data_IF_248377492892
#
_entry.id   IF_248377492892
#
_cell.length_a   1.000
_cell.length_b   1.000
_cell.length_c   1.000
_cell.angle_alpha   90.00
_cell.angle_beta   90.00
_cell.angle_gamma   90.00
#
_symmetry.space_group_name_H-M   'P 1'
#
loop_
_entity.id
_entity.type
_entity.pdbx_description
1 polymer ?
#
# COMPACT_ATOMS: atom_id res chain seq x y z
N UNK A 1 5.99 -11.88 -21.37
CA UNK A 1 4.89 -10.81 -20.65
C UNK A 1 5.68 -10.53 -19.25
N UNK A 2 6.51 -9.26 -19.16
CA UNK A 2 6.84 -8.35 -18.49
C UNK A 2 5.92 -7.67 -17.57
N UNK A 3 6.09 -8.24 -16.53
CA UNK A 3 5.34 -7.84 -15.02
C UNK A 3 5.61 -6.49 -14.94
N UNK A 4 6.28 -5.86 -15.17
CA UNK A 4 6.14 -4.31 -15.10
C UNK A 4 5.23 -3.34 -15.92
N UNK A 5 4.81 -4.10 -16.70
CA UNK A 5 3.20 -3.24 -17.84
C UNK A 5 1.93 -3.62 -16.73
N UNK A 6 1.51 -3.97 -15.69
CA UNK A 6 0.40 -3.86 -14.92
C UNK A 6 0.30 -2.79 -14.59
N UNK A 7 0.02 -1.48 -15.07
CA UNK A 7 -0.17 -0.27 -14.75
C UNK A 7 -1.26 -0.37 -13.72
N UNK A 8 -1.61 -1.18 -12.88
CA UNK A 8 -2.97 -1.07 -11.50
C UNK A 8 -2.54 -1.34 -10.51
N UNK A 9 -2.95 -0.29 -10.14
CA UNK A 9 -2.43 -0.15 -8.37
C UNK A 9 -3.62 -1.07 -7.63
N UNK A 10 -3.34 -1.52 -6.75
CA UNK A 10 -4.01 -2.54 -5.54
C UNK A 10 -4.35 -2.11 -4.51
N UNK A 11 -5.77 -2.04 -4.44
CA UNK A 11 -5.93 -1.49 -2.61
C UNK A 11 -5.97 -2.90 -1.55
N UNK A 12 -4.71 -2.03 -0.88
CA UNK A 12 -4.62 -2.76 0.14
C UNK A 12 -4.78 -2.17 1.16
N UNK A 13 -4.71 -2.84 2.64
CA UNK A 13 -5.19 -2.51 3.96
C UNK A 13 -3.93 -2.44 5.00
N UNK A 14 -3.63 -1.14 5.36
CA UNK A 14 -2.62 -0.97 6.33
C UNK A 14 -2.98 -1.78 7.79
N UNK A 15 -1.84 -3.00 8.14
CA UNK A 15 -2.14 -3.41 9.54
C UNK A 15 -1.27 -2.97 10.73
N UNK A 16 0.16 -2.60 10.04
CA UNK A 16 0.96 -2.47 10.90
C UNK A 16 1.96 -1.22 10.53
N UNK A 17 2.46 -0.47 11.03
CA UNK A 17 3.76 0.91 10.56
C UNK A 17 4.49 0.27 11.28
N UNK A 18 6.19 0.80 10.32
CA UNK A 18 7.23 0.26 10.41
C UNK A 18 8.17 1.45 10.36
N UNK A 19 9.88 1.42 10.76
CA UNK A 19 10.10 2.98 10.70
C UNK A 19 10.79 2.65 9.54
N UNK A 20 11.47 4.16 9.00
CA UNK A 20 11.70 4.65 7.90
C UNK A 20 10.27 4.86 6.86
N UNK A 21 9.41 4.91 6.87
CA UNK A 21 8.24 5.23 6.10
C UNK A 21 7.84 3.79 5.40
N UNK A 22 7.99 3.14 6.22
CA UNK A 22 6.81 1.17 5.76
C UNK A 22 5.99 1.31 6.45
N UNK A 23 5.36 0.31 6.01
CA UNK A 23 3.75 -0.40 6.21
C UNK A 23 3.54 -1.49 5.58
N UNK A 24 3.20 -2.68 6.94
CA UNK A 24 3.07 -3.81 6.57
C UNK A 24 1.05 -3.89 6.34
N UNK A 25 1.07 -4.02 4.47
CA UNK A 25 -0.17 -4.00 4.31
C UNK A 25 -0.92 -5.55 3.63
N UNK A 26 -2.21 -5.91 4.22
CA UNK A 26 -2.59 -6.91 4.13
C UNK A 26 -3.39 -6.59 2.13
N UNK A 27 -3.45 -7.65 1.54
CA UNK A 27 -3.74 -7.68 0.30
C UNK A 27 -5.16 -8.92 0.25
N UNK A 28 -5.47 -9.38 1.10
CA UNK A 28 -6.49 -10.17 1.20
C UNK A 28 -6.22 -11.63 1.14
N UNK A 29 -4.42 -11.51 0.56
CA UNK A 29 -4.14 -13.09 0.37
C UNK A 29 -2.92 -13.36 1.16
N UNK A 30 -2.11 -12.03 1.23
CA UNK A 30 -0.79 -12.10 1.69
C UNK A 30 -0.75 -10.95 2.64
N UNK A 31 0.25 -10.75 3.18
CA UNK A 31 1.07 -9.58 3.89
C UNK A 31 2.64 -9.03 3.51
N UNK A 32 2.36 -7.61 2.56
CA UNK A 32 3.75 -7.29 2.20
C UNK A 32 4.11 -5.70 3.00
N UNK A 33 5.25 -5.87 2.83
CA UNK A 33 5.72 -4.75 3.30
C UNK A 33 6.22 -3.47 1.94
N UNK A 34 5.49 -2.44 1.97
CA UNK A 34 5.24 -1.35 1.24
C UNK A 34 5.84 0.13 2.00
N UNK A 35 6.05 1.14 1.10
CA UNK A 35 7.00 2.32 0.96
C UNK A 35 5.25 3.24 1.22
N UNK A 36 5.28 3.69 2.17
CA UNK A 36 4.20 4.85 2.73
C UNK A 36 4.76 6.59 2.54
N UNK A 37 6.01 6.41 2.18
CA UNK A 37 6.65 8.13 2.05
C UNK A 37 6.50 8.75 1.66
N UNK A 38 5.13 8.60 0.38
CA UNK A 38 4.66 9.41 -0.81
C UNK A 38 3.06 9.41 -0.02
N UNK A 39 2.39 9.04 0.80
CA UNK A 39 1.21 9.29 1.64
C UNK A 39 1.30 9.11 2.95
N UNK A 40 0.63 10.14 3.40
CA UNK A 40 0.51 9.94 5.45
C UNK A 40 -0.24 8.50 5.27
N UNK A 41 -0.55 7.38 5.98
CA UNK A 41 -1.28 6.26 6.42
C UNK A 41 -1.14 6.10 7.44
N UNK A 42 -2.00 5.43 7.76
CA UNK A 42 -2.34 4.99 9.12
C UNK A 42 -2.73 3.52 9.42
N UNK A 43 -2.48 2.78 10.02
CA UNK A 43 -3.28 1.48 10.61
C UNK A 43 -4.75 1.14 10.49
N UNK A 44 -5.23 0.70 9.74
CA UNK A 44 -6.62 0.25 9.07
C UNK A 44 -7.44 1.30 8.15
N UNK A 45 -6.37 2.20 7.68
CA UNK A 45 -6.18 2.92 6.20
C UNK A 45 -6.09 1.91 5.21
N UNK A 46 -7.19 1.91 3.74
CA UNK A 46 -6.79 1.51 3.11
C UNK A 46 -5.92 2.57 2.00
N UNK A 47 -5.43 2.12 0.90
CA UNK A 47 -4.29 2.49 0.56
C UNK A 47 -4.29 2.18 -1.02
N UNK A 48 -3.78 2.65 -1.96
CA UNK A 48 -3.82 2.31 -2.99
C UNK A 48 -1.97 2.05 -3.88
N UNK A 49 -1.58 1.08 -3.83
CA UNK A 49 0.18 0.22 -4.36
C UNK A 49 0.23 0.22 -5.79
N UNK A 50 0.99 0.81 -6.00
CA UNK A 50 1.94 0.40 -7.44
C UNK A 50 3.35 0.54 -7.17
N UNK A 51 3.70 -0.68 -7.97
CA UNK A 51 5.16 -1.06 -7.33
C UNK A 51 6.06 -0.69 -6.36
N UNK A 52 4.98 -1.20 -5.17
CA UNK A 52 5.50 -1.38 -4.40
C UNK A 52 5.67 -0.38 -2.73
N UNK A 53 4.94 1.34 -3.71
CA UNK A 53 4.64 2.54 -3.38
C UNK A 53 3.72 2.45 -3.37
N UNK A 54 3.12 3.22 -2.15
CA UNK A 54 1.57 3.06 -2.09
C UNK A 54 1.63 5.38 -2.64
N UNK A 55 0.39 5.51 -3.01
CA UNK A 55 0.43 6.44 -4.22
C UNK A 55 -0.80 6.80 -3.77
N UNK A 56 -1.81 6.30 -2.82
CA UNK A 56 -2.90 7.30 -2.48
C UNK A 56 -3.79 6.36 -1.19
N UNK A 57 -4.59 7.30 -0.42
CA UNK A 57 -5.13 6.80 0.60
C UNK A 57 -6.59 6.84 0.53
N UNK A 58 -7.71 6.13 0.86
CA UNK A 58 -8.91 6.09 -0.08
C UNK A 58 -9.72 6.07 1.06
N UNK A 59 -10.10 7.92 1.45
CA UNK A 59 -11.33 7.99 2.50
C UNK A 59 -12.09 7.49 2.17
N UNK A 60 -12.81 6.95 3.40
CA UNK A 60 -14.71 6.17 3.35
C UNK A 60 -15.49 8.31 3.87
N UNK A 61 -15.91 8.61 2.35
CA UNK A 61 -16.79 9.60 2.91
C UNK A 61 -17.89 9.28 3.41
#
# INVERSE_FOLDING_TARGET
MCITCSDTAVEVTVVELLEHELAVVDTGSTREEVSVALVEAGVGDRILVHAGEAIARLEKS
#
